data_IF_430197708422
#
_entry.id   IF_430197708422
#
_cell.length_a   1.000
_cell.length_b   1.000
_cell.length_c   1.000
_cell.angle_alpha   90.00
_cell.angle_beta   90.00
_cell.angle_gamma   90.00
#
_symmetry.space_group_name_H-M   'P 1'
#
loop_
_entity.id
_entity.type
_entity.pdbx_description
1 polymer ?
#
# COMPACT_ATOMS: atom_id res chain seq x y z
N UNK A 1 17.69 2.57 -19.83
CA UNK A 1 16.69 2.24 -19.02
C UNK A 1 16.42 2.08 -17.52
N UNK A 2 15.68 2.86 -16.72
CA UNK A 2 15.82 3.08 -15.33
C UNK A 2 15.32 1.24 -14.76
N UNK A 3 16.37 0.90 -14.27
CA UNK A 3 16.10 -0.24 -13.56
C UNK A 3 14.99 -0.16 -12.48
N UNK A 4 14.22 -1.43 -12.41
CA UNK A 4 13.08 -1.49 -11.06
C UNK A 4 13.94 -1.05 -9.65
N UNK A 5 15.06 -1.99 -9.52
CA UNK A 5 15.86 -1.94 -8.28
C UNK A 5 16.52 -0.65 -8.00
N UNK A 6 16.78 0.37 -9.20
CA UNK A 6 17.35 1.64 -9.08
C UNK A 6 16.26 2.86 -8.26
N UNK A 7 15.24 2.43 -8.80
CA UNK A 7 13.91 2.93 -8.77
C UNK A 7 13.32 2.70 -6.87
N UNK A 8 13.61 1.46 -6.87
CA UNK A 8 12.90 0.83 -5.38
C UNK A 8 14.12 1.33 -4.10
N UNK A 9 15.18 1.56 -4.73
CA UNK A 9 16.58 1.65 -3.86
C UNK A 9 16.23 3.67 -3.50
N UNK A 10 15.92 3.84 -4.44
CA UNK A 10 15.42 5.75 -4.50
C UNK A 10 14.29 6.28 -3.61
N UNK A 11 13.58 5.27 -3.86
CA UNK A 11 12.31 5.28 -2.91
C UNK A 11 12.56 5.20 -1.58
N UNK A 12 13.14 3.59 -1.07
CA UNK A 12 13.60 3.42 -0.25
C UNK A 12 14.47 4.73 0.95
N UNK A 13 15.25 5.67 -0.03
CA UNK A 13 16.27 6.15 0.31
C UNK A 13 15.57 7.42 1.07
N UNK A 14 14.46 8.08 0.04
CA UNK A 14 13.56 9.01 0.19
C UNK A 14 12.69 8.92 1.87
N UNK A 15 11.89 7.50 1.83
CA UNK A 15 11.13 7.22 2.28
C UNK A 15 11.18 7.75 3.89
N UNK A 16 12.45 7.71 4.53
CA UNK A 16 12.56 8.06 5.87
C UNK A 16 12.52 9.66 6.16
N UNK A 17 12.49 10.30 5.32
CA UNK A 17 12.36 11.86 5.81
C UNK A 17 10.69 11.91 5.33
N UNK A 18 10.16 10.82 5.12
CA UNK A 18 8.47 11.05 4.99
C UNK A 18 8.19 10.63 7.02
N UNK A 19 8.79 9.41 6.83
CA UNK A 19 8.95 9.11 8.34
C UNK A 19 8.97 9.91 9.65
N UNK A 20 10.33 10.93 9.22
CA UNK A 20 10.46 11.80 10.10
C UNK A 20 9.53 12.61 10.21
N UNK A 21 9.17 13.18 8.99
CA UNK A 21 7.98 14.52 9.10
C UNK A 21 6.85 14.54 10.13
N UNK A 22 6.46 12.91 9.56
CA UNK A 22 5.21 12.55 10.45
C UNK A 22 5.45 12.19 11.65
N UNK A 23 6.32 11.53 12.17
CA UNK A 23 6.24 11.13 13.67
C UNK A 23 6.92 12.72 14.23
N UNK A 24 7.82 13.76 13.36
CA UNK A 24 7.58 14.96 14.15
C UNK A 24 5.93 15.34 14.34
N UNK A 25 5.32 15.50 13.19
CA UNK A 25 4.34 16.37 13.06
C UNK A 25 3.57 15.90 14.54
N UNK A 26 3.69 14.19 14.65
CA UNK A 26 3.10 13.41 15.85
C UNK A 26 3.24 13.99 17.07
N UNK A 27 4.36 14.11 17.31
CA UNK A 27 5.17 15.13 18.62
C UNK A 27 4.71 16.38 18.82
N UNK A 28 4.65 17.21 18.07
CA UNK A 28 4.22 18.16 17.87
C UNK A 28 2.32 18.49 17.92
N UNK A 29 1.58 17.66 17.45
CA UNK A 29 -0.06 17.50 17.47
C UNK A 29 0.06 16.31 19.04
N UNK A 30 0.47 15.93 19.80
CA UNK A 30 0.41 15.26 20.71
C UNK A 30 -0.68 15.51 22.06
N UNK A 31 -1.40 15.15 21.80
CA UNK A 31 -2.97 15.35 22.65
C UNK A 31 -4.03 16.00 21.70
N UNK A 32 -3.39 17.26 20.47
CA UNK A 32 -4.78 17.77 19.96
C UNK A 32 -4.99 16.92 19.06
N UNK A 33 -4.81 15.69 18.28
CA UNK A 33 -5.27 15.28 17.02
C UNK A 33 -5.00 13.60 17.26
N UNK A 34 -6.51 13.04 17.41
CA UNK A 34 -6.40 11.80 17.44
C UNK A 34 -5.98 11.04 16.18
N UNK A 35 -5.22 10.05 16.44
CA UNK A 35 -5.19 9.47 14.42
C UNK A 35 -3.68 9.53 14.12
N UNK A 36 -3.33 10.80 14.58
CA UNK A 36 -1.52 10.87 14.15
C UNK A 36 -0.82 9.64 14.04
N UNK A 37 -0.67 9.40 15.08
CA UNK A 37 0.04 7.72 15.42
C UNK A 37 0.08 6.89 13.96
N UNK A 38 -1.45 6.54 13.59
CA UNK A 38 -1.31 5.72 12.70
C UNK A 38 -0.61 6.08 11.29
N UNK A 39 -0.67 7.23 10.78
CA UNK A 39 0.01 7.38 10.02
C UNK A 39 1.61 7.31 10.14
N UNK A 40 1.78 7.81 11.40
CA UNK A 40 4.04 7.37 11.37
C UNK A 40 3.50 6.15 11.29
N UNK A 41 3.03 4.83 12.18
CA UNK A 41 3.51 3.78 11.68
C UNK A 41 3.13 3.04 10.23
N UNK A 42 2.23 3.83 9.54
CA UNK A 42 1.94 3.47 7.93
C UNK A 42 2.82 4.02 7.47
N UNK A 43 3.53 4.90 7.53
CA UNK A 43 4.79 5.35 7.32
C UNK A 43 6.01 4.48 7.10
N UNK A 44 6.56 4.35 8.64
CA UNK A 44 7.40 3.46 8.64
C UNK A 44 7.02 1.89 8.14
N UNK A 45 5.53 1.07 8.43
CA UNK A 45 5.46 -0.07 7.62
C UNK A 45 5.86 0.34 5.81
N UNK A 46 5.19 1.27 5.48
CA UNK A 46 5.78 1.08 3.62
C UNK A 46 7.27 1.51 3.67
N UNK A 47 7.95 1.84 4.41
CA UNK A 47 9.48 2.50 4.25
C UNK A 47 9.80 0.94 4.62
N UNK A 48 9.64 0.33 5.55
CA UNK A 48 10.23 -0.86 6.20
C UNK A 48 10.01 -2.38 4.86
N UNK A 49 8.90 -2.05 4.27
CA UNK A 49 8.27 -3.12 3.19
C UNK A 49 8.84 -2.78 1.34
N UNK A 50 9.35 -1.61 1.48
CA UNK A 50 9.90 -0.86 0.44
C UNK A 50 11.62 -1.51 0.45
N UNK A 51 12.13 -1.29 1.48
CA UNK A 51 13.41 -1.74 1.93
C UNK A 51 13.28 -3.41 1.69
N UNK A 52 12.20 -4.12 2.07
CA UNK A 52 12.30 -5.78 2.01
C UNK A 52 12.51 -6.26 0.90
N UNK A 53 11.78 -5.03 -0.48
CA UNK A 53 11.10 -4.98 -2.02
C UNK A 53 12.47 -5.02 -2.37
N UNK A 54 13.57 -4.20 -2.10
CA UNK A 54 14.73 -3.73 -2.47
C UNK A 54 15.84 -4.60 -2.55
N UNK A 55 15.61 -5.38 -0.68
CA UNK A 55 16.88 -6.43 -1.15
C UNK A 55 16.05 -7.98 -1.46
N UNK A 56 15.06 -8.14 -2.34
CA UNK A 56 14.53 -9.01 -3.22
C UNK A 56 16.06 -9.73 -3.72
N UNK A 57 15.90 -11.10 -3.70
CA UNK A 57 17.25 -11.57 -4.33
C UNK A 57 18.29 -11.74 -3.25
N UNK A 58 18.61 -10.97 -2.30
CA UNK A 58 19.38 -11.16 -1.53
C UNK A 58 19.32 -11.80 0.14
N UNK A 59 17.86 -11.86 0.20
CA UNK A 59 17.08 -12.22 1.15
C UNK A 59 16.06 -13.28 0.93
N UNK A 60 15.60 -14.14 1.96
CA UNK A 60 14.67 -14.98 1.42
C UNK A 60 13.50 -14.70 0.61
N UNK A 61 13.27 -15.01 -0.30
CA UNK A 61 11.23 -14.92 -0.94
C UNK A 61 10.27 -14.67 0.18
N UNK A 62 10.00 -15.38 1.11
CA UNK A 62 9.10 -15.14 2.21
C UNK A 62 9.14 -13.88 2.70
N UNK A 63 10.54 -13.40 3.24
CA UNK A 63 10.91 -12.12 3.57
C UNK A 63 10.91 -10.83 2.67
N UNK A 64 11.13 -11.20 1.37
CA UNK A 64 11.24 -9.99 0.11
C UNK A 64 9.50 -9.99 -0.40
N UNK A 65 9.42 -11.07 -0.44
CA UNK A 65 7.57 -10.92 -1.25
C UNK A 65 6.21 -11.28 -0.28
N UNK A 66 6.23 -12.14 0.93
CA UNK A 66 5.36 -12.18 1.73
C UNK A 66 5.43 -11.05 2.53
N UNK A 67 6.38 -10.73 3.09
CA UNK A 67 6.34 -9.78 4.08
C UNK A 67 6.13 -8.20 3.59
N UNK A 68 6.89 -7.93 2.82
CA UNK A 68 7.16 -6.62 2.09
C UNK A 68 5.27 -6.15 1.76
N UNK A 69 4.47 -7.34 0.92
CA UNK A 69 3.25 -6.96 0.31
C UNK A 69 2.34 -7.42 1.51
N UNK A 70 2.35 -7.90 2.95
CA UNK A 70 1.65 -7.60 3.68
C UNK A 70 1.85 -6.02 4.48
N UNK A 71 3.32 -5.62 4.62
CA UNK A 71 3.60 -4.65 5.35
C UNK A 71 2.70 -3.52 4.25
N UNK A 72 2.54 -3.35 3.13
CA UNK A 72 1.67 -2.56 2.30
C UNK A 72 0.48 -2.21 2.13
N UNK A 73 -0.27 -3.55 2.12
CA UNK A 73 -1.13 -3.73 2.87
C UNK A 73 -1.96 -3.06 4.10
N UNK A 74 -0.82 -3.12 5.02
CA UNK A 74 -1.53 -3.04 6.26
C UNK A 74 -1.18 -1.27 6.51
N UNK A 75 -0.29 -1.12 5.39
CA UNK A 75 0.24 0.58 5.43
C UNK A 75 -1.15 1.31 4.78
N UNK A 76 -1.92 0.36 4.22
CA UNK A 76 -3.09 1.62 3.72
C UNK A 76 -4.13 1.23 4.92
N UNK A 77 -4.26 -0.20 5.55
CA UNK A 77 -5.29 -0.33 6.65
C UNK A 77 -4.81 0.62 8.00
N UNK A 78 -3.64 1.25 8.37
CA UNK A 78 -3.08 1.76 9.27
C UNK A 78 -3.42 3.42 8.55
N UNK A 79 -3.23 3.89 7.31
CA UNK A 79 -3.66 5.13 7.34
C UNK A 79 -5.64 5.42 7.44
N UNK A 80 -6.25 4.10 6.78
CA UNK A 80 -7.83 4.03 7.41
C UNK A 80 -7.80 4.42 8.98
N UNK A 81 -7.32 3.80 9.69
CA UNK A 81 -6.95 3.60 11.41
C UNK A 81 -6.81 4.68 11.62
N UNK A 82 -6.14 5.35 11.31
CA UNK A 82 -5.22 7.17 11.19
C UNK A 82 -6.94 8.25 10.96
N UNK A 83 -7.36 7.79 9.69
CA UNK A 83 -8.66 9.06 9.40
C UNK A 83 -9.91 8.11 9.77
N UNK A 84 -10.20 7.44 10.52
CA UNK A 84 -11.62 6.99 11.60
C UNK A 84 -11.07 7.53 12.73
N UNK A 85 -10.08 7.67 13.59
CA UNK A 85 -9.39 8.41 14.90
C UNK A 85 -9.41 10.19 14.58
N UNK A 86 -9.35 10.12 13.58
CA UNK A 86 -9.25 12.15 13.11
C UNK A 86 -10.24 12.55 13.25
N UNK A 87 -11.49 11.57 12.22
CA UNK A 87 -12.55 12.24 12.10
C UNK A 87 -13.95 11.72 13.16
N UNK A 88 -13.38 11.30 14.65
CA UNK A 88 -14.02 10.40 15.51
C UNK A 88 -14.70 9.44 15.31
N UNK A 89 -14.58 8.75 14.37
CA UNK A 89 -15.29 7.34 14.26
C UNK A 89 -14.22 6.49 14.84
N UNK A 90 -15.11 5.35 15.19
CA UNK A 90 -14.83 4.14 15.84
C UNK A 90 -15.56 2.87 14.83
N UNK A 91 -14.74 2.41 13.86
CA UNK A 91 -15.54 1.31 13.08
C UNK A 91 -15.11 -0.15 13.43
N UNK A 92 -15.41 -1.14 13.14
CA UNK A 92 -15.09 -2.72 13.65
C UNK A 92 -13.90 -2.54 12.14
N UNK A 93 -12.66 -3.56 13.17
CA UNK A 93 -11.36 -2.80 12.52
C UNK A 93 -10.88 -4.81 12.23
N UNK A 94 -11.69 -5.89 12.27
CA UNK A 94 -11.77 -7.01 12.49
C UNK A 94 -12.04 -7.67 11.39
N UNK A 95 -12.55 -6.99 10.02
CA UNK A 95 -12.77 -7.33 8.95
C UNK A 95 -11.32 -7.00 8.32
N UNK A 96 -10.38 -5.71 8.76
CA UNK A 96 -9.90 -5.14 8.25
C UNK A 96 -8.53 -6.09 8.15
N UNK A 97 -8.13 -6.24 9.81
CA UNK A 97 -7.49 -7.53 10.34
C UNK A 97 -7.18 -8.49 9.49
N UNK A 98 -8.21 -8.61 9.30
CA UNK A 98 -8.87 -10.06 8.44
C UNK A 98 -8.08 -10.44 7.10
N UNK A 99 -8.56 -9.25 6.27
CA UNK A 99 -8.06 -8.98 5.10
C UNK A 99 -6.44 -8.99 4.91
N UNK A 100 -6.41 -8.05 6.05
CA UNK A 100 -4.50 -8.24 6.02
C UNK A 100 -4.01 -9.70 6.03
N UNK A 101 -4.46 -10.53 7.55
CA UNK A 101 -3.89 -12.00 7.54
C UNK A 101 -4.21 -12.66 6.39
N UNK A 102 -5.85 -12.85 5.82
CA UNK A 102 -5.94 -13.93 4.68
C UNK A 102 -4.60 -13.04 3.44
N UNK A 103 -4.88 -12.09 3.43
CA UNK A 103 -3.58 -11.44 2.54
C UNK A 103 -1.83 -12.54 2.56
N UNK A 104 -1.51 -12.16 3.57
CA UNK A 104 -0.60 -13.02 4.43
C UNK A 104 -0.29 -14.30 4.07
N UNK A 105 -1.52 -14.97 4.44
CA UNK A 105 -1.13 -16.81 3.98
C UNK A 105 -1.47 -16.89 2.69
N UNK A 106 -2.38 -16.07 1.67
CA UNK A 106 -2.41 -16.50 0.22
C UNK A 106 -1.20 -16.25 -0.47
N UNK A 107 -0.39 -14.71 0.40
CA UNK A 107 0.83 -14.66 -0.81
C UNK A 107 1.90 -15.42 -0.67
N UNK A 108 2.04 -16.07 0.98
CA UNK A 108 3.09 -17.53 1.41
C UNK A 108 2.57 -18.46 0.26
N UNK A 109 1.33 -19.12 0.30
CA UNK A 109 0.68 -19.98 -0.55
C UNK A 109 0.81 -19.66 -2.15
N UNK A 110 0.70 -18.79 -2.73
CA UNK A 110 0.94 -18.74 -3.56
C UNK A 110 2.58 -17.95 -4.39
N UNK A 111 3.87 -17.86 -3.24
CA UNK A 111 5.24 -17.87 -3.01
C UNK A 111 6.08 -18.80 -2.82
N UNK A 112 5.43 -20.05 -2.62
CA UNK A 112 5.96 -20.81 -1.80
C UNK A 112 5.54 -22.16 -2.16
N UNK A 113 4.27 -22.32 -2.39
CA UNK A 113 3.57 -23.87 -2.35
C UNK A 113 3.53 -24.07 -3.85
N UNK A 114 2.37 -23.30 -4.58
CA UNK A 114 2.20 -22.89 -5.81
C UNK A 114 2.75 -21.39 -6.57
N UNK A 115 3.67 -21.71 -6.71
CA UNK A 115 3.90 -20.16 -7.23
C UNK A 115 3.79 -19.46 -8.25
N UNK A 116 2.75 -18.68 -8.02
CA UNK A 116 1.28 -18.25 -9.13
C UNK A 116 1.72 -16.24 -9.50
N UNK A 117 2.26 -15.36 -9.96
CA UNK A 117 2.81 -14.41 -10.28
C UNK A 117 1.17 -13.53 -10.56
N UNK A 118 0.58 -13.82 -11.14
CA UNK A 118 -0.63 -13.37 -11.41
C UNK A 118 -1.98 -13.44 -10.06
N UNK A 119 -2.17 -14.63 -10.02
CA UNK A 119 -3.20 -14.64 -8.55
C UNK A 119 -1.99 -13.34 -8.14
N UNK A 120 -0.81 -13.43 -6.86
CA UNK A 120 -0.64 -12.63 -6.45
C UNK A 120 -0.55 -10.96 -6.62
N UNK A 121 -1.01 -10.76 -7.96
CA UNK A 121 -0.91 -9.14 -8.51
C UNK A 121 -2.41 -9.07 -8.24
N UNK A 122 -3.41 -9.78 -8.95
CA UNK A 122 -4.61 -10.21 -8.44
C UNK A 122 -5.31 -9.85 -6.94
N UNK A 123 -4.86 -11.02 -6.25
CA UNK A 123 -4.85 -10.91 -4.98
C UNK A 123 -4.43 -9.14 -4.05
N UNK A 124 -3.36 -8.63 -4.69
CA UNK A 124 -2.43 -7.49 -3.99
C UNK A 124 -3.87 -6.24 -4.66
N UNK A 125 -3.68 -6.27 -5.67
CA UNK A 125 -4.69 -5.42 -6.07
C UNK A 125 -6.62 -5.38 -5.85
N UNK A 126 -7.07 -6.41 -5.83
CA UNK A 126 -8.14 -6.54 -5.48
C UNK A 126 -8.27 -6.33 -3.85
N UNK A 127 -7.16 -6.33 -3.01
CA UNK A 127 -7.67 -5.85 -1.49
C UNK A 127 -7.67 -4.42 -1.35
N UNK A 128 -6.15 -4.10 -1.96
CA UNK A 128 -6.17 -2.94 -1.99
C UNK A 128 -7.18 -1.76 -2.43
N UNK A 129 -8.15 -2.21 -3.80
CA UNK A 129 -8.63 -1.44 -4.03
C UNK A 129 -9.89 -1.71 -2.77
N UNK A 130 -10.33 -1.96 -2.17
CA UNK A 130 -11.41 -2.32 -1.27
C UNK A 130 -10.85 -1.56 -0.50
N UNK A 131 -9.46 -1.20 0.48
CA UNK A 131 -8.89 -0.68 0.80
C UNK A 131 -9.06 0.30 0.93
N UNK A 132 -8.40 0.78 -0.37
CA UNK A 132 -8.52 2.71 -0.84
C UNK A 132 -9.92 3.46 -1.00
N UNK A 133 -11.09 2.02 -1.58
CA UNK A 133 -12.08 2.72 -1.76
C UNK A 133 -13.34 2.80 -0.14
N UNK A 134 -12.93 2.05 0.92
CA UNK A 134 -13.04 2.40 2.31
C UNK A 134 -12.27 3.67 2.69
N UNK A 135 -10.96 4.03 2.50
CA UNK A 135 -10.85 5.30 2.86
C UNK A 135 -11.23 6.22 2.04
N UNK A 136 -11.45 6.64 0.75
CA UNK A 136 -12.04 7.66 -0.33
C UNK A 136 -13.78 7.58 0.23
N UNK A 137 -14.31 6.68 0.46
CA UNK A 137 -15.43 6.63 1.15
C UNK A 137 -16.09 7.45 2.53
N UNK A 138 -14.86 6.74 3.80
CA UNK A 138 -14.46 7.67 5.15
C UNK A 138 -14.64 9.44 4.74
N UNK A 139 -13.70 9.63 3.66
CA UNK A 139 -13.00 11.40 3.72
C UNK A 139 -13.99 11.69 2.76
N UNK A 140 -15.06 11.65 1.89
CA UNK A 140 -16.30 11.75 1.38
C UNK A 140 -17.34 12.10 1.91
N UNK A 141 -17.94 10.77 2.57
CA UNK A 141 -19.29 10.59 3.07
C UNK A 141 -19.34 10.59 4.33
N UNK A 142 -18.40 10.36 5.58
CA UNK A 142 -18.09 10.45 6.49
C UNK A 142 -17.24 11.90 7.00
N UNK A 143 -16.11 12.27 7.14
CA UNK A 143 -15.77 13.44 7.00
C UNK A 143 -17.19 14.52 7.89
N UNK A 144 -16.75 15.49 9.07
CA UNK A 144 -17.22 16.28 9.23
C UNK A 144 -17.17 17.49 8.15
N UNK A 145 -18.05 18.13 7.61
CA UNK A 145 -17.94 19.30 7.04
C UNK A 145 -16.81 19.98 7.28
N UNK A 146 -16.47 20.72 8.55
CA UNK A 146 -14.91 21.11 8.56
C UNK A 146 -13.51 21.03 8.61
N UNK A 147 -13.72 19.36 8.30
CA UNK A 147 -12.67 18.54 8.35
C UNK A 147 -12.43 18.05 6.77
N UNK A 148 -13.76 18.19 5.85
CA UNK A 148 -13.75 17.98 4.69
C UNK A 148 -12.54 18.58 3.39
N UNK A 149 -12.70 19.91 3.85
CA UNK A 149 -11.49 20.47 2.77
C UNK A 149 -10.19 20.22 2.90
N UNK A 150 -9.95 20.13 4.46
CA UNK A 150 -8.50 19.33 4.53
C UNK A 150 -7.91 17.90 4.28
N UNK A 151 -9.31 17.37 4.47
CA UNK A 151 -8.80 15.87 4.00
C UNK A 151 -8.81 15.52 2.48
N UNK A 152 -9.49 16.93 1.67
CA UNK A 152 -9.99 16.34 0.84
C UNK A 152 -8.58 15.87 -0.58
N UNK A 153 -7.43 16.50 -0.80
CA UNK A 153 -6.57 15.88 -1.16
C UNK A 153 -6.26 14.47 -0.95
N UNK A 154 -6.29 14.04 0.01
CA UNK A 154 -6.20 12.71 0.86
C UNK A 154 -7.40 11.58 0.29
N UNK A 155 -8.13 11.97 0.41
CA UNK A 155 -9.50 11.54 -0.37
C UNK A 155 -9.56 11.59 -1.89
N UNK A 156 -8.64 12.22 -2.70
CA UNK A 156 -8.97 12.53 -4.00
C UNK A 156 -7.40 11.07 -4.35
N UNK A 157 -6.52 11.61 -3.84
CA UNK A 157 -5.04 10.24 -3.70
C UNK A 157 -5.61 9.05 -3.45
N UNK A 158 -6.45 8.79 -2.72
CA UNK A 158 -7.24 7.53 -2.65
C UNK A 158 -8.04 7.00 -3.59
N UNK A 159 -9.17 8.04 -3.93
CA UNK A 159 -9.59 7.55 -4.96
C UNK A 159 -8.97 7.75 -6.54
N UNK A 160 -8.18 8.10 -6.42
CA UNK A 160 -7.08 7.61 -7.58
C UNK A 160 -6.22 6.39 -7.67
N UNK A 161 -5.98 5.92 -6.74
CA UNK A 161 -5.46 4.58 -6.21
C UNK A 161 -6.90 4.02 -6.50
N UNK A 162 -7.51 4.28 -6.45
CA UNK A 162 -8.98 2.94 -6.39
C UNK A 162 -8.70 2.62 -8.26
N UNK A 163 -8.85 3.80 -8.67
CA UNK A 163 -8.87 3.92 -10.00
C UNK A 163 -7.60 2.67 -10.81
N UNK A 164 -6.31 3.17 -9.94
CA UNK A 164 -5.26 2.81 -10.93
C UNK A 164 -5.35 1.31 -10.41
N UNK A 165 -5.76 0.96 -8.99
CA UNK A 165 -5.93 -0.67 -8.77
C UNK A 165 -7.13 -1.62 -9.56
N UNK A 166 -8.21 -0.60 -10.02
CA UNK A 166 -9.45 -1.54 -11.22
C UNK A 166 -8.44 -1.42 -12.24
N UNK A 167 -8.04 -0.76 -12.88
CA UNK A 167 -7.47 -0.75 -14.13
C UNK A 167 -6.28 -1.72 -14.36
N UNK A 168 -5.27 -2.30 -13.12
CA UNK A 168 -4.50 -3.18 -12.52
C UNK A 168 -4.97 -4.63 -12.70
N UNK A 169 -6.31 -4.51 -12.40
CA UNK A 169 -7.41 -5.64 -12.28
C UNK A 169 -7.55 -6.38 -14.13
N UNK A 170 -7.97 -4.86 -14.18
CA UNK A 170 -8.41 -5.26 -16.00
C UNK A 170 -7.32 -5.27 -16.58
N UNK A 171 -6.25 -5.18 -16.45
CA UNK A 171 -5.14 -5.17 -17.63
C UNK A 171 -4.10 -6.50 -17.19
N UNK A 172 -4.42 -6.99 -16.22
CA UNK A 172 -3.99 -8.56 -15.58
C UNK A 172 -5.05 -9.06 -16.57
N UNK A 173 -6.27 -9.15 -16.50
CA UNK A 173 -7.52 -9.66 -17.12
C UNK A 173 -7.25 -10.32 -18.29
N UNK A 174 -6.74 -9.23 -18.92
CA UNK A 174 -6.68 -9.12 -20.40
C UNK A 174 -4.86 -9.31 -20.92
N UNK A 175 -3.97 -9.35 -20.24
CA UNK A 175 -2.67 -9.71 -20.38
C UNK A 175 -1.88 -10.36 -19.04
N UNK A 176 -2.00 -11.45 -19.03
CA UNK A 176 -1.18 -12.26 -18.39
C UNK A 176 0.54 -12.02 -18.27
N UNK A 177 1.07 -12.04 -17.15
CA UNK A 177 2.38 -12.01 -17.80
C UNK A 177 2.82 -13.10 -17.72
N UNK A 178 3.53 -12.99 -19.06
CA UNK A 178 4.08 -14.75 -19.61
C UNK A 178 5.47 -15.03 -18.83
N UNK A 179 6.34 -14.24 -17.84
CA UNK A 179 7.15 -14.20 -17.00
C UNK A 179 6.70 -14.46 -15.72
N UNK A 180 7.62 -15.49 -14.57
CA UNK A 180 7.05 -15.38 -13.17
C UNK A 180 7.84 -15.14 -12.30
N UNK A 181 8.75 -13.90 -13.20
CA UNK A 181 9.76 -13.37 -12.15
C UNK A 181 9.36 -11.42 -12.33
N UNK A 182 9.12 -11.05 -11.18
CA UNK A 182 8.29 -9.79 -11.57
C UNK A 182 9.71 -8.58 -11.55
N UNK A 183 10.75 -9.07 -11.80
CA UNK A 183 12.12 -8.76 -11.49
C UNK A 183 12.71 -8.39 -13.03
N UNK A 184 12.29 -9.38 -14.15
CA UNK A 184 12.73 -9.56 -15.87
C UNK A 184 12.19 -8.21 -16.27
N UNK A 185 12.87 -8.11 -17.03
CA UNK A 185 13.42 -6.74 -17.99
C UNK A 185 12.14 -6.96 -19.00
N UNK A 186 10.96 -6.90 -18.54
CA UNK A 186 9.48 -7.05 -19.33
C UNK A 186 9.26 -5.60 -19.93
N UNK A 187 8.50 -5.17 -21.14
CA UNK A 187 8.24 -4.05 -21.27
C UNK A 187 6.54 -3.74 -20.44
N UNK A 188 5.96 -4.67 -20.43
CA UNK A 188 4.85 -5.26 -19.80
C UNK A 188 5.08 -4.53 -18.16
N UNK A 189 6.21 -5.79 -17.43
CA UNK A 189 6.28 -5.22 -16.20
C UNK A 189 6.66 -3.63 -16.09
N UNK A 190 7.62 -3.22 -16.41
CA UNK A 190 7.91 -1.97 -16.26
C UNK A 190 6.73 -1.04 -16.25
N UNK A 191 5.59 -0.99 -17.41
CA UNK A 191 4.68 -0.05 -17.52
C UNK A 191 3.77 -0.33 -16.42
N UNK A 192 3.41 -1.55 -15.49
CA UNK A 192 3.00 -1.91 -14.60
C UNK A 192 3.49 -1.14 -13.19
N UNK A 193 5.12 -1.31 -13.34
CA UNK A 193 5.80 -0.48 -11.90
C UNK A 193 5.74 0.96 -12.20
N UNK A 194 6.26 1.64 -13.25
CA UNK A 194 5.71 2.86 -13.59
C UNK A 194 4.20 3.69 -13.36
N UNK A 195 3.58 3.07 -13.38
CA UNK A 195 1.76 3.15 -13.26
C UNK A 195 1.72 3.13 -11.55
N UNK A 196 2.08 2.08 -11.37
CA UNK A 196 2.14 2.27 -9.87
C UNK A 196 3.09 3.09 -9.01
N UNK A 197 4.27 3.67 -9.66
CA UNK A 197 4.99 4.63 -8.97
C UNK A 197 5.08 5.70 -9.60
N UNK A 198 4.25 6.45 -10.34
CA UNK A 198 4.06 7.53 -11.13
C UNK A 198 2.31 7.93 -9.61
N UNK A 199 1.95 7.28 -9.20
CA UNK A 199 0.81 7.44 -8.24
C UNK A 199 1.12 7.90 -6.85
N UNK A 200 3.10 7.65 -6.31
CA UNK A 200 3.37 7.79 -4.79
C UNK A 200 4.30 9.29 -4.92
#
# INVERSE_FOLDING_TARGET
MLDVRTLLWSLAALAPLCCVIIWSLHLQCRGRAQGTAYFGWAFTAAWAGAVLMALRGVIPDWASIVTANVLAVATIWLIILGLERLVGLRGPHWQNLLAVLLTGTLFYYFSDVSPDLTVRHHLYASVSLLLFGQGAYLVFRRAEPRLRPALRPLGATMAIMCVTMAVRIVTLAIWTPKTQEFMAPAPSNALIVLASLALH
#
